data_IF_841283685052
#
_entry.id   IF_841283685052
#
_cell.length_a   1.000
_cell.length_b   1.000
_cell.length_c   1.000
_cell.angle_alpha   90.00
_cell.angle_beta   90.00
_cell.angle_gamma   90.00
#
_symmetry.space_group_name_H-M   'P 1'
#
loop_
_entity.id
_entity.type
_entity.pdbx_description
1 polymer ?
#
# COMPACT_ATOMS: atom_id res chain seq x y z
N UNK A 1 7.29 29.87 10.69
CA UNK A 1 6.55 28.38 10.43
C UNK A 1 7.04 26.93 9.52
N UNK A 2 6.39 26.09 10.13
CA UNK A 2 7.84 24.88 9.12
C UNK A 2 6.93 24.77 8.77
N UNK A 3 7.21 24.89 7.43
CA UNK A 3 6.21 23.86 5.87
C UNK A 3 6.59 22.74 5.90
N UNK A 4 6.12 21.92 6.94
CA UNK A 4 6.62 20.46 6.40
C UNK A 4 5.57 20.43 5.30
N UNK A 5 6.30 19.54 3.89
CA UNK A 5 5.73 19.20 2.90
C UNK A 5 5.74 17.62 2.97
N UNK A 6 4.94 17.29 2.48
CA UNK A 6 4.56 15.66 2.51
C UNK A 6 5.13 14.74 2.02
N UNK A 7 6.54 15.13 1.62
CA UNK A 7 7.63 14.44 0.99
C UNK A 7 8.90 14.44 2.11
N UNK A 8 8.99 15.54 3.41
CA UNK A 8 9.92 15.75 4.01
C UNK A 8 10.38 14.53 4.47
N UNK A 9 9.87 13.40 4.64
CA UNK A 9 10.54 12.26 4.61
C UNK A 9 10.68 11.58 3.47
N UNK A 10 11.94 11.01 3.04
CA UNK A 10 12.07 10.82 1.74
C UNK A 10 12.00 9.73 1.46
N UNK A 11 11.40 8.55 2.15
CA UNK A 11 10.75 7.17 2.24
C UNK A 11 9.74 6.74 2.67
N UNK A 12 9.02 7.53 3.76
CA UNK A 12 7.94 7.47 3.94
C UNK A 12 7.52 8.93 4.18
N UNK A 13 5.30 8.71 3.51
CA UNK A 13 5.06 10.00 4.12
C UNK A 13 4.69 10.14 5.63
N UNK A 14 4.66 11.44 5.97
CA UNK A 14 3.88 11.68 7.27
C UNK A 14 2.31 10.95 7.25
N UNK A 15 2.35 10.85 8.70
CA UNK A 15 0.82 10.24 9.33
C UNK A 15 -0.46 11.38 8.70
N UNK A 16 -1.57 11.62 8.47
CA UNK A 16 -2.62 12.17 8.02
C UNK A 16 -3.55 11.83 8.63
N UNK A 17 -4.42 12.61 9.04
CA UNK A 17 -5.73 12.38 9.54
C UNK A 17 -6.81 13.75 9.13
N UNK A 18 -7.63 13.59 9.01
CA UNK A 18 -8.64 14.10 8.51
C UNK A 18 -9.79 15.06 9.46
N UNK A 19 -10.40 15.77 9.45
CA UNK A 19 -10.85 16.81 10.34
C UNK A 19 -12.14 17.28 9.87
N UNK A 20 -13.47 17.83 9.66
CA UNK A 20 -14.08 19.36 9.16
C UNK A 20 -14.06 20.02 9.96
N UNK A 21 -13.35 21.29 9.66
CA UNK A 21 -12.90 22.72 10.94
C UNK A 21 -13.96 23.67 10.23
N UNK A 22 -14.66 23.83 11.05
CA UNK A 22 -15.65 25.50 11.01
C UNK A 22 -15.04 26.84 10.93
N UNK A 23 -14.76 27.38 9.75
CA UNK A 23 -13.83 28.45 9.28
C UNK A 23 -14.84 29.27 9.02
N UNK A 24 -14.54 30.46 9.82
CA UNK A 24 -15.50 31.98 9.20
C UNK A 24 -15.02 32.49 8.19
N UNK A 25 -16.35 32.51 7.24
CA UNK A 25 -16.30 33.14 6.06
C UNK A 25 -16.39 34.78 5.79
N UNK A 26 -14.97 34.94 6.56
CA UNK A 26 -14.89 36.68 6.68
C UNK A 26 -15.47 37.50 5.16
N UNK A 27 -15.88 37.17 4.26
CA UNK A 27 -16.59 37.39 3.29
C UNK A 27 -18.20 37.60 3.26
N UNK A 28 -18.55 36.35 3.55
CA UNK A 28 -19.93 36.51 3.73
C UNK A 28 -20.43 36.94 5.08
N UNK A 29 -19.62 36.95 6.04
CA UNK A 29 -19.52 37.90 7.61
C UNK A 29 -19.63 39.25 7.50
N UNK A 30 -19.01 39.81 6.47
CA UNK A 30 -18.60 41.40 6.35
C UNK A 30 -20.44 41.51 5.73
N UNK A 31 -20.64 40.96 4.45
CA UNK A 31 -22.15 41.13 3.70
C UNK A 31 -22.85 40.58 4.75
N UNK A 32 -23.24 39.98 5.73
CA UNK A 32 -24.09 39.29 6.66
C UNK A 32 -24.38 40.34 7.36
N UNK A 33 -23.30 40.66 8.28
CA UNK A 33 -22.62 41.85 9.22
C UNK A 33 -23.58 40.46 10.65
N UNK A 34 -22.91 39.59 10.32
CA UNK A 34 -22.70 38.25 11.44
C UNK A 34 -21.96 37.18 10.69
N UNK A 35 -21.54 36.85 11.86
CA UNK A 35 -20.27 35.57 11.72
C UNK A 35 -21.29 34.47 11.13
N UNK A 36 -20.63 34.11 9.97
CA UNK A 36 -20.90 32.94 8.79
C UNK A 36 -19.83 31.74 8.84
N UNK A 37 -20.09 30.64 9.64
CA UNK A 37 -18.61 29.59 9.30
C UNK A 37 -19.02 28.54 8.10
N UNK A 38 -18.19 28.46 7.43
CA UNK A 38 -18.43 26.70 6.69
C UNK A 38 -17.33 25.91 7.10
N UNK A 39 -18.04 24.53 6.81
CA UNK A 39 -17.41 23.89 7.47
C UNK A 39 -16.29 23.02 5.86
N UNK A 40 -15.09 23.07 6.49
CA UNK A 40 -14.16 23.42 5.24
C UNK A 40 -13.29 21.26 5.99
N UNK A 41 -12.93 20.60 4.79
CA UNK A 41 -12.23 19.54 5.02
C UNK A 41 -10.79 20.30 5.39
N UNK A 42 -10.17 19.38 5.85
CA UNK A 42 -8.86 19.74 6.93
C UNK A 42 -8.10 18.35 6.93
N UNK A 43 -6.86 18.76 6.20
CA UNK A 43 -5.93 17.22 6.38
C UNK A 43 -4.82 17.66 7.53
N UNK A 44 -4.14 17.19 8.27
CA UNK A 44 -3.31 16.98 9.35
C UNK A 44 -2.23 16.25 8.96
N UNK A 45 -1.03 16.67 8.94
CA UNK A 45 0.23 16.03 8.39
C UNK A 45 0.90 15.80 10.41
N UNK A 46 1.63 15.05 10.22
CA UNK A 46 2.31 14.90 11.40
C UNK A 46 3.55 14.06 10.84
N UNK A 47 4.53 15.15 10.92
CA UNK A 47 6.10 13.77 10.24
C UNK A 47 6.11 12.81 11.85
N UNK A 48 6.72 11.88 11.29
CA UNK A 48 7.12 10.91 12.60
C UNK A 48 8.08 11.33 13.12
N UNK A 49 7.97 10.32 13.70
CA UNK A 49 9.46 10.73 15.60
C UNK A 49 8.69 12.69 16.29
N UNK A 50 7.62 12.81 15.97
CA UNK A 50 6.94 14.10 16.28
C UNK A 50 6.49 14.48 17.52
N UNK A 51 6.12 12.84 17.94
CA UNK A 51 4.73 12.21 18.82
C UNK A 51 3.72 13.51 18.79
N UNK A 52 3.31 14.11 17.51
CA UNK A 52 2.22 14.67 16.93
C UNK A 52 2.32 16.66 17.50
N UNK A 53 3.61 16.80 17.91
CA UNK A 53 3.87 18.22 18.44
C UNK A 53 3.88 18.79 17.55
N UNK A 54 4.05 18.31 16.25
CA UNK A 54 4.01 19.16 14.79
C UNK A 54 2.57 18.49 14.20
N UNK A 55 1.90 19.35 14.35
CA UNK A 55 0.87 18.69 13.32
C UNK A 55 0.56 19.87 11.80
N UNK A 56 0.73 19.62 10.92
CA UNK A 56 0.61 20.77 9.90
C UNK A 56 -0.60 20.21 9.42
N UNK A 57 -1.84 21.59 9.56
CA UNK A 57 -2.70 21.62 8.92
C UNK A 57 -2.45 21.90 7.37
N UNK A 58 -3.76 21.08 6.48
CA UNK A 58 -3.68 21.48 5.36
C UNK A 58 -5.20 21.80 4.86
N UNK A 59 -5.47 22.89 4.20
CA UNK A 59 -6.91 22.96 3.16
C UNK A 59 -6.87 21.43 2.28
N UNK A 60 -7.72 20.62 2.38
CA UNK A 60 -8.25 19.96 1.35
C UNK A 60 -8.74 20.58 -0.24
N UNK A 61 -7.75 20.63 -0.83
CA UNK A 61 -8.47 21.64 -2.44
C UNK A 61 -8.14 20.39 -3.33
N UNK A 62 -8.77 20.82 -4.28
CA UNK A 62 -9.11 20.16 -5.51
C UNK A 62 -7.13 20.25 -6.39
N UNK A 63 -6.64 20.71 -6.18
CA UNK A 63 -4.86 21.16 -6.18
C UNK A 63 -3.60 20.27 -5.43
N UNK A 64 -4.58 19.88 -3.93
CA UNK A 64 -3.67 19.37 -3.06
C UNK A 64 -3.94 17.73 -3.36
N UNK A 65 -5.19 17.82 -4.10
CA UNK A 65 -5.17 16.43 -4.37
C UNK A 65 -4.89 15.75 -5.09
N UNK A 66 -4.55 16.44 -6.71
CA UNK A 66 -3.80 15.91 -7.93
C UNK A 66 -2.10 16.27 -7.22
N UNK A 67 -1.67 16.93 -6.26
CA UNK A 67 -0.28 16.74 -5.79
C UNK A 67 0.40 15.63 -5.22
N UNK A 68 -0.99 15.13 -4.21
CA UNK A 68 -0.73 14.03 -3.59
C UNK A 68 -0.90 12.59 -4.90
N UNK A 69 -1.77 13.01 -5.68
CA UNK A 69 -2.34 11.72 -6.71
C UNK A 69 -1.41 11.59 -7.63
N UNK A 70 -0.46 12.88 -8.32
CA UNK A 70 0.47 12.80 -9.66
C UNK A 70 1.90 13.40 -8.73
N UNK A 71 2.16 13.70 -7.56
CA UNK A 71 3.56 14.37 -7.04
C UNK A 71 3.13 15.99 -7.70
N UNK A 72 4.49 16.33 -7.14
CA UNK A 72 4.95 17.55 -7.65
C UNK A 72 6.06 17.55 -8.20
N UNK A 73 6.40 19.04 -9.31
CA UNK A 73 7.30 18.97 -10.39
C UNK A 73 9.05 19.21 -9.69
N UNK A 74 8.91 19.52 -8.24
CA UNK A 74 9.95 19.75 -7.82
C UNK A 74 10.85 18.80 -6.73
N UNK A 75 10.21 17.75 -6.11
CA UNK A 75 10.86 16.83 -5.20
C UNK A 75 9.93 15.74 -4.50
N UNK A 76 8.43 15.85 -4.70
CA UNK A 76 7.90 14.98 -4.33
C UNK A 76 7.06 13.92 -5.47
N UNK A 77 7.56 12.78 -5.15
CA UNK A 77 6.81 11.96 -5.85
C UNK A 77 5.06 11.63 -5.42
N UNK A 78 4.57 10.99 -6.49
CA UNK A 78 3.09 10.45 -5.96
C UNK A 78 2.66 9.85 -4.63
N UNK A 79 1.76 10.13 -3.82
CA UNK A 79 1.56 9.78 -2.60
C UNK A 79 -0.35 9.00 -2.54
N UNK A 80 0.30 7.56 -3.20
CA UNK A 80 -1.58 6.97 -2.93
C UNK A 80 -1.93 6.65 -1.84
N UNK A 81 -1.04 6.09 -0.61
CA UNK A 81 -1.47 6.37 0.93
C UNK A 81 -2.68 7.53 0.99
N UNK A 82 -2.57 8.48 1.12
CA UNK A 82 -3.22 9.58 1.50
C UNK A 82 -4.27 10.06 0.49
N UNK A 83 -4.79 9.32 -0.75
CA UNK A 83 -5.60 9.15 -1.26
C UNK A 83 -6.64 8.58 -0.79
N UNK A 84 -6.18 7.02 -0.93
CA UNK A 84 -6.96 6.13 0.01
C UNK A 84 -7.08 6.66 1.16
N UNK A 85 -6.20 7.00 2.06
CA UNK A 85 -6.95 7.34 3.16
C UNK A 85 -7.95 8.05 3.06
N UNK A 86 -8.21 9.40 2.48
CA UNK A 86 -9.13 10.56 1.98
C UNK A 86 -10.64 10.11 1.64
N UNK A 87 -10.28 9.08 0.78
CA UNK A 87 -11.19 8.04 0.61
C UNK A 87 -12.21 7.48 1.04
N UNK A 88 -11.45 6.76 2.28
CA UNK A 88 -12.07 5.62 3.15
C UNK A 88 -12.45 6.63 4.25
N UNK A 89 -11.62 8.31 4.44
CA UNK A 89 -12.45 8.98 5.72
C UNK A 89 -13.83 9.91 5.05
N UNK A 90 -14.03 10.24 3.54
CA UNK A 90 -14.95 10.69 2.71
C UNK A 90 -16.29 9.11 2.54
N UNK A 91 -15.81 7.90 2.81
CA UNK A 91 -16.66 7.01 2.95
C UNK A 91 -17.16 6.88 4.47
N UNK A 92 -16.78 8.09 5.42
CA UNK A 92 -16.98 7.14 6.77
C UNK A 92 -16.24 5.96 7.18
N UNK A 93 -14.96 5.32 6.60
CA UNK A 93 -14.55 4.28 7.46
C UNK A 93 -13.10 4.63 7.83
N UNK A 94 -12.28 3.70 8.86
CA UNK A 94 -11.17 3.66 9.05
C UNK A 94 -10.23 3.60 8.06
N UNK A 95 -9.41 4.82 8.49
CA UNK A 95 -8.18 5.12 7.43
C UNK A 95 -7.06 3.88 7.48
N UNK A 96 -7.12 3.07 6.93
CA UNK A 96 -6.08 2.28 6.15
C UNK A 96 -4.74 2.39 6.90
N UNK A 97 -4.13 1.45 7.64
CA UNK A 97 -2.90 1.63 8.58
C UNK A 97 -1.76 1.44 7.78
N UNK A 98 -0.52 2.68 7.70
CA UNK A 98 0.55 2.68 7.01
C UNK A 98 1.09 1.64 7.21
N UNK A 99 0.90 0.25 6.94
CA UNK A 99 2.12 -0.70 7.01
C UNK A 99 1.37 -1.58 8.73
N UNK A 100 2.97 -2.16 8.84
CA UNK A 100 2.24 -3.12 10.13
C UNK A 100 2.53 -2.14 11.92
N UNK A 101 1.45 -2.32 12.45
CA UNK A 101 1.29 -1.82 13.60
C UNK A 101 2.79 -2.32 14.48
N UNK A 102 3.27 -1.65 15.06
CA UNK A 102 4.67 -1.95 16.26
C UNK A 102 4.06 -2.90 17.15
N UNK A 103 2.76 -2.33 17.59
CA UNK A 103 2.07 -3.42 18.63
C UNK A 103 1.59 -4.68 18.21
N UNK A 104 1.30 -5.11 16.88
CA UNK A 104 1.47 -6.65 16.58
C UNK A 104 2.94 -7.25 16.10
N UNK A 105 3.74 -6.54 16.40
CA UNK A 105 4.99 -7.06 15.70
C UNK A 105 5.97 -7.99 17.13
N UNK A 106 6.28 -8.91 16.87
CA UNK A 106 6.82 -10.19 17.85
C UNK A 106 8.05 -9.28 18.29
N UNK A 107 9.02 -8.70 17.69
CA UNK A 107 10.18 -8.55 17.78
C UNK A 107 10.30 -7.42 19.13
N UNK A 108 9.56 -6.61 19.35
CA UNK A 108 9.43 -5.48 20.35
C UNK A 108 8.78 -6.00 21.65
N UNK A 109 9.69 -5.69 23.09
CA UNK A 109 9.10 -6.20 23.90
C UNK A 109 7.64 -4.84 24.54
N UNK A 110 7.52 -4.97 25.22
CA UNK A 110 6.33 -3.67 25.93
C UNK A 110 7.03 -2.54 26.50
N UNK A 111 8.36 -2.65 26.98
CA UNK A 111 9.22 -1.26 27.44
C UNK A 111 9.16 -0.49 26.07
N UNK A 112 9.83 -1.22 24.85
CA UNK A 112 10.18 -0.85 23.97
C UNK A 112 9.13 -0.33 23.08
N UNK A 113 8.19 -1.04 23.06
CA UNK A 113 6.52 -0.66 22.33
C UNK A 113 6.24 0.85 23.25
N UNK A 114 6.26 1.33 24.71
CA UNK A 114 5.88 2.47 24.95
C UNK A 114 6.80 3.22 24.71
N UNK A 115 8.02 3.14 24.41
CA UNK A 115 8.57 4.21 23.67
C UNK A 115 8.57 4.11 22.52
N UNK A 116 8.49 3.48 21.49
CA UNK A 116 8.14 3.98 20.50
C UNK A 116 6.91 4.98 20.21
N UNK A 117 5.64 4.33 21.24
CA UNK A 117 4.45 5.02 20.91
C UNK A 117 5.02 6.46 21.52
N UNK A 118 5.59 6.85 22.83
CA UNK A 118 6.16 7.89 23.24
C UNK A 118 6.54 8.89 21.97
N UNK A 119 7.51 8.49 21.11
CA UNK A 119 8.62 8.92 20.40
C UNK A 119 7.50 9.15 18.97
N UNK A 120 6.08 8.58 18.75
CA UNK A 120 5.69 9.01 17.77
C UNK A 120 5.97 7.84 16.50
N UNK A 121 6.40 6.67 16.90
CA UNK A 121 6.50 5.98 16.15
C UNK A 121 5.94 4.51 15.92
N UNK A 122 4.74 4.30 15.09
CA UNK A 122 3.53 3.68 15.22
C UNK A 122 3.68 2.46 15.05
N UNK A 123 4.14 2.21 13.21
CA UNK A 123 4.62 1.47 12.35
C UNK A 123 5.72 0.75 12.38
N UNK A 124 6.48 -0.92 12.12
CA UNK A 124 7.55 -1.15 11.79
C UNK A 124 8.32 -0.64 10.80
N UNK A 125 7.83 -0.44 9.47
CA UNK A 125 8.45 0.76 8.76
C UNK A 125 8.47 1.87 9.22
N UNK A 126 8.10 2.65 9.92
CA UNK A 126 8.62 4.19 10.28
C UNK A 126 9.66 3.42 11.19
N UNK A 127 9.65 2.64 11.50
CA UNK A 127 10.74 2.21 13.21
C UNK A 127 11.98 2.07 12.08
N UNK A 128 12.40 1.34 10.77
CA UNK A 128 12.86 0.78 10.22
C UNK A 128 13.45 2.16 9.46
N UNK A 129 12.88 3.32 9.24
CA UNK A 129 13.16 4.24 8.31
C UNK A 129 13.29 5.52 9.36
N UNK A 130 13.33 5.31 10.58
CA UNK A 130 14.26 6.21 11.92
C UNK A 130 15.15 7.02 11.23
N UNK A 131 15.01 8.62 11.76
CA UNK A 131 15.96 9.28 11.39
C UNK A 131 16.73 9.44 12.92
N UNK A 132 17.79 10.06 12.48
CA UNK A 132 19.09 10.07 14.03
C UNK A 132 18.39 10.69 15.27
N UNK A 133 17.74 11.23 14.64
CA UNK A 133 16.43 12.47 15.48
C UNK A 133 15.69 11.45 16.97
N UNK A 134 14.58 10.62 16.01
CA UNK A 134 14.39 9.65 15.91
C UNK A 134 15.03 8.66 17.04
N UNK A 135 15.86 7.64 16.53
CA UNK A 135 16.78 6.74 17.21
C UNK A 135 17.34 7.59 18.50
N UNK A 136 18.15 8.86 18.48
CA UNK A 136 18.28 9.50 19.63
C UNK A 136 17.41 9.31 20.90
N UNK A 137 16.11 9.66 20.49
CA UNK A 137 14.59 10.11 21.26
C UNK A 137 14.54 8.76 21.64
N UNK A 138 14.48 7.86 21.15
CA UNK A 138 13.66 5.91 21.56
C UNK A 138 15.23 5.55 22.26
N UNK A 139 16.48 5.96 22.25
CA UNK A 139 17.62 6.10 23.20
C UNK A 139 18.19 4.65 23.82
N UNK A 140 18.37 4.05 24.59
CA UNK A 140 19.23 3.09 24.41
C UNK A 140 18.90 1.41 23.68
N UNK A 141 19.64 1.01 22.95
CA UNK A 141 18.98 -0.22 21.98
C UNK A 141 18.22 0.11 21.07
N UNK A 142 17.94 1.55 20.87
CA UNK A 142 17.23 2.43 19.42
C UNK A 142 17.91 1.45 18.14
N UNK A 143 19.24 1.69 17.69
CA UNK A 143 19.62 1.06 17.06
C UNK A 143 19.76 -0.25 16.72
N UNK A 144 19.78 -1.16 17.65
CA UNK A 144 19.62 -2.43 17.27
C UNK A 144 18.18 -3.01 17.33
N UNK A 145 17.15 -2.00 17.57
CA UNK A 145 15.47 -2.06 17.51
C UNK A 145 15.68 -2.17 15.95
N UNK A 146 15.96 -0.53 15.23
CA UNK A 146 15.81 -0.45 14.23
C UNK A 146 16.53 -1.45 12.92
N UNK A 147 17.54 -1.90 13.05
CA UNK A 147 18.15 -2.95 12.47
C UNK A 147 17.18 -4.43 13.24
N UNK A 148 16.63 -4.58 13.54
CA UNK A 148 15.55 -6.08 14.05
C UNK A 148 14.77 -5.32 12.85
N UNK A 149 13.50 -4.42 12.94
CA UNK A 149 12.60 -3.77 12.16
C UNK A 149 12.92 -4.26 10.91
N UNK A 150 14.13 -3.72 10.26
CA UNK A 150 15.16 -3.85 8.98
C UNK A 150 14.57 -5.40 8.53
N UNK A 151 15.36 -6.05 9.35
CA UNK A 151 15.53 -7.84 9.04
C UNK A 151 13.96 -8.22 8.95
N UNK A 152 13.39 -8.06 9.56
CA UNK A 152 11.85 -8.62 10.14
C UNK A 152 11.89 -8.27 8.39
N UNK A 153 11.39 -6.76 8.12
CA UNK A 153 10.85 -6.58 6.88
C UNK A 153 11.60 -7.18 5.51
N UNK A 154 12.72 -7.05 5.79
CA UNK A 154 13.67 -8.35 4.84
C UNK A 154 13.37 -9.77 4.48
N UNK A 155 12.95 -10.03 5.88
CA UNK A 155 12.66 -11.35 5.76
C UNK A 155 10.85 -11.58 5.61
N UNK A 156 10.30 -10.64 5.73
CA UNK A 156 8.97 -11.15 5.11
C UNK A 156 8.48 -10.95 3.65
N UNK A 157 9.55 -10.30 2.95
CA UNK A 157 9.62 -9.94 1.85
C UNK A 157 10.09 -11.66 0.99
N UNK A 158 11.21 -11.86 1.60
CA UNK A 158 12.37 -12.98 1.27
C UNK A 158 11.18 -14.27 1.34
N UNK A 159 10.53 -14.09 2.75
CA UNK A 159 9.33 -15.65 2.26
C UNK A 159 8.50 -15.37 1.95
N UNK A 160 7.92 -14.20 0.96
CA UNK A 160 6.76 -14.10 0.51
C UNK A 160 7.07 -14.13 -1.16
N UNK A 161 8.59 -14.10 -1.00
CA UNK A 161 9.23 -14.45 -3.00
C UNK A 161 9.85 -16.04 -2.75
N UNK A 162 9.86 -16.63 -1.42
CA UNK A 162 10.20 -18.25 -1.38
C UNK A 162 8.68 -18.66 -1.60
N UNK A 163 7.66 -18.51 -1.28
CA UNK A 163 6.59 -19.17 -1.42
C UNK A 163 5.70 -18.99 -2.92
N UNK A 164 6.18 -17.77 -3.10
CA UNK A 164 5.56 -17.22 -4.62
C UNK A 164 6.43 -17.90 -5.89
N UNK A 165 7.58 -18.09 -5.81
CA UNK A 165 8.67 -19.56 -6.54
C UNK A 165 8.17 -20.47 -6.41
N UNK A 166 7.89 -21.33 -4.64
CA UNK A 166 6.99 -22.59 -4.96
C UNK A 166 6.14 -22.70 -5.20
N UNK A 167 4.76 -21.59 -5.35
CA UNK A 167 3.72 -21.83 -6.07
C UNK A 167 3.54 -21.91 -7.54
N UNK A 168 4.67 -21.05 -7.93
CA UNK A 168 4.91 -20.94 -9.50
C UNK A 168 5.34 -22.44 -10.01
N UNK A 169 6.30 -22.69 -9.27
CA UNK A 169 7.14 -24.03 -9.94
C UNK A 169 5.51 -25.34 -9.53
N UNK A 170 4.89 -25.57 -8.51
CA UNK A 170 4.05 -26.40 -8.78
C UNK A 170 2.95 -26.07 -9.70
N UNK A 171 2.38 -24.86 -9.99
CA UNK A 171 2.16 -24.71 -11.21
C UNK A 171 2.92 -25.18 -12.67
N UNK A 172 4.15 -24.82 -13.04
CA UNK A 172 4.93 -25.29 -14.41
C UNK A 172 4.97 -26.70 -14.19
N UNK A 173 4.87 -27.59 -12.98
CA UNK A 173 5.05 -28.89 -12.79
C UNK A 173 3.53 -29.75 -13.66
N UNK A 174 2.20 -28.77 -12.81
CA UNK A 174 0.96 -28.58 -13.43
C UNK A 174 0.50 -28.75 -14.84
N UNK A 175 1.12 -27.56 -15.25
CA UNK A 175 1.25 -27.17 -17.16
C UNK A 175 2.54 -28.20 -17.78
N UNK A 176 3.41 -28.85 -17.14
CA UNK A 176 4.02 -29.55 -17.99
C UNK A 176 3.21 -30.88 -18.12
N UNK A 177 2.83 -31.51 -17.08
CA UNK A 177 2.30 -32.33 -16.93
C UNK A 177 0.71 -32.44 -17.71
N UNK A 178 -0.06 -31.47 -18.06
CA UNK A 178 -0.85 -31.18 -18.96
C UNK A 178 -0.39 -31.43 -20.15
N UNK A 179 0.56 -30.48 -21.01
CA UNK A 179 1.44 -30.65 -22.07
C UNK A 179 1.51 -32.16 -22.40
N UNK A 180 1.91 -32.77 -21.50
CA UNK A 180 2.08 -34.11 -22.04
C UNK A 180 1.05 -34.99 -21.94
N UNK A 181 0.37 -34.74 -21.33
CA UNK A 181 -1.14 -35.57 -21.26
C UNK A 181 -1.72 -35.09 -22.45
N UNK A 182 -1.29 -33.56 -22.80
CA UNK A 182 -2.37 -33.53 -24.31
C UNK A 182 -1.14 -33.81 -25.36
N UNK A 183 -0.10 -33.98 -25.54
CA UNK A 183 0.41 -34.46 -26.60
C UNK A 183 0.59 -35.85 -26.81
N UNK A 184 0.43 -36.42 -25.68
CA UNK A 184 -0.04 -38.39 -25.87
C UNK A 184 -1.63 -38.42 -26.16
N UNK A 185 -2.54 -37.49 -26.35
CA UNK A 185 -3.45 -37.29 -26.59
C UNK A 185 -3.68 -37.17 -28.22
N UNK A 186 -2.91 -36.40 -28.55
CA UNK A 186 -2.78 -35.94 -29.90
C UNK A 186 -2.17 -37.23 -30.49
N UNK A 187 -1.08 -37.52 -30.09
CA UNK A 187 -0.57 -38.80 -31.36
C UNK A 187 -1.32 -39.96 -31.17
N UNK A 188 -1.96 -40.38 -30.11
CA UNK A 188 -3.23 -41.35 -29.80
C UNK A 188 -4.15 -40.92 -31.32
N UNK A 189 -4.57 -39.83 -31.28
CA UNK A 189 -5.86 -39.23 -32.18
C UNK A 189 -5.16 -39.01 -33.76
N UNK A 190 -3.99 -38.62 -33.69
CA UNK A 190 -2.96 -39.00 -34.89
C UNK A 190 -3.14 -40.32 -35.75
N UNK A 191 -2.89 -41.15 -34.68
CA UNK A 191 -2.78 -43.02 -34.65
C UNK A 191 -3.87 -43.36 -34.97
N UNK A 192 -5.00 -43.20 -34.70
CA UNK A 192 -6.59 -43.15 -34.82
C UNK A 192 -7.09 -42.96 -36.50
N UNK A 193 -6.56 -41.67 -36.63
CA UNK A 193 -6.78 -41.10 -37.81
C UNK A 193 -6.49 -41.63 -39.00
N UNK A 194 -4.60 -42.40 -38.53
CA UNK A 194 -4.16 -43.25 -39.63
C UNK A 194 -4.58 -44.82 -39.70
N UNK A 195 -5.32 -45.24 -38.79
CA UNK A 195 -5.67 -46.30 -39.01
C UNK A 195 -6.92 -46.49 -39.29
N UNK A 196 -7.88 -45.68 -39.43
CA UNK A 196 -9.39 -45.53 -40.32
C UNK A 196 -9.55 -45.83 -41.31
N UNK A 197 -9.89 -47.20 -41.86
CA UNK A 197 -10.50 -47.46 -43.06
C UNK A 197 -11.15 -46.85 -44.37
N UNK A 198 -10.78 -46.24 -44.99
CA UNK A 198 -11.78 -45.07 -46.21
C UNK A 198 -12.92 -45.32 -46.17
N UNK A 199 -14.04 -44.54 -45.99
CA UNK A 199 -15.17 -45.02 -45.71
C UNK A 199 -15.82 -45.60 -47.21
N UNK A 200 -15.74 -46.64 -47.43
CA UNK A 200 -16.73 -47.32 -48.69
C UNK A 200 -17.62 -46.40 -49.31
N UNK A 201 -17.44 -45.75 -50.13
CA UNK A 201 -19.13 -44.76 -50.74
C UNK A 201 -19.59 -45.89 -51.37
N UNK A 202 -21.01 -46.11 -50.88
CA UNK A 202 -22.29 -46.24 -51.39
C UNK A 202 -21.99 -47.22 -53.28
N UNK A 203 -21.93 -48.27 -53.31
CA UNK A 203 -21.91 -48.63 -54.67
C UNK A 203 -22.76 -48.43 -55.20
N UNK A 204 -22.12 -47.90 -56.59
CA UNK A 204 -23.73 -47.20 -57.61
C UNK A 204 -24.17 -48.12 -58.53
N UNK A 205 -26.09 -48.55 -58.16
CA UNK A 205 -26.82 -49.51 -58.48
C UNK A 205 -26.61 -49.37 -59.80
N UNK A 206 -26.19 -50.35 -60.84
CA UNK A 206 -26.26 -50.57 -62.07
C UNK A 206 -27.64 -51.07 -62.63
N UNK A 207 -28.35 -50.21 -63.56
CA UNK A 207 -29.24 -50.55 -63.81
C UNK A 207 -29.57 -51.18 -65.11
N UNK A 208 -30.61 -51.91 -64.85
CA UNK A 208 -30.77 -53.59 -65.94
C UNK A 208 -31.37 -53.12 -67.16
#
# INVERSE_FOLDING_TARGET
MIDIRPGDNEKRPCYIEFELSAQEDRNESIAQGMPVYKDVEMAYLTPTGSQGTSRVPKFITAKLLDEWRHGDKIRQGPIPYYIEAYEAWKAGLDIPANGLDVKNWPGVTPAQLKTCQEVGVRTVEDLAEANADTIRKLGMGAVSLVGKAKAYLDSAETNKAAEEISALRIKIDAMESLVKTQSDQITELQNDLESRPAKRGRPKKEAA
#
